data_IF_168240855894
#
_entry.id   IF_168240855894
#
_cell.length_a   1.000
_cell.length_b   1.000
_cell.length_c   1.000
_cell.angle_alpha   90.00
_cell.angle_beta   90.00
_cell.angle_gamma   90.00
#
_symmetry.space_group_name_H-M   'P 1'
#
loop_
_entity.id
_entity.type
_entity.pdbx_description
1 polymer ?
#
# COMPACT_ATOMS: atom_id res chain seq x y z
N UNK A 1 -56.04 49.81 24.06
CA UNK A 1 -56.62 50.25 25.47
C UNK A 1 -55.93 48.70 25.80
N UNK A 2 -55.58 49.07 27.50
CA UNK A 2 -54.64 47.38 27.87
C UNK A 2 -53.29 46.63 27.46
N UNK A 3 -52.24 46.71 27.81
CA UNK A 3 -51.95 46.04 28.82
C UNK A 3 -52.11 44.27 29.46
N UNK A 4 -51.34 43.16 28.88
CA UNK A 4 -50.20 43.20 30.11
C UNK A 4 -48.69 42.50 29.76
N UNK A 5 -47.44 42.92 29.76
CA UNK A 5 -46.40 41.90 30.70
C UNK A 5 -47.16 40.28 30.91
N UNK A 6 -45.55 39.61 30.45
CA UNK A 6 -45.27 38.74 31.20
C UNK A 6 -43.51 38.39 31.19
N UNK A 7 -43.34 37.82 32.03
CA UNK A 7 -41.47 37.50 31.75
C UNK A 7 -41.09 36.22 33.07
N UNK A 8 -39.70 35.81 32.51
CA UNK A 8 -39.27 34.66 33.11
C UNK A 8 -38.30 34.37 32.08
N UNK A 9 -36.97 33.51 32.11
CA UNK A 9 -36.23 33.02 34.03
C UNK A 9 -35.02 32.93 33.73
N UNK A 10 -33.97 33.41 34.73
CA UNK A 10 -32.75 33.52 34.37
C UNK A 10 -32.67 31.87 35.12
N UNK A 11 -31.64 31.20 34.49
CA UNK A 11 -31.12 29.99 34.73
C UNK A 11 -29.38 29.60 35.35
N UNK A 12 -28.98 30.39 36.32
CA UNK A 12 -27.66 30.25 36.39
C UNK A 12 -27.62 29.34 37.61
N UNK A 13 -26.52 28.48 37.00
CA UNK A 13 -25.74 27.27 38.63
C UNK A 13 -24.74 27.41 38.29
N UNK A 14 -23.99 28.56 39.71
CA UNK A 14 -22.76 28.15 40.56
C UNK A 14 -22.41 27.06 41.10
N UNK A 15 -21.91 26.18 40.55
CA UNK A 15 -21.21 24.88 41.94
C UNK A 15 -19.74 25.92 42.11
N UNK A 16 -19.45 26.17 43.38
CA UNK A 16 -18.61 26.17 44.17
C UNK A 16 -17.91 25.12 44.92
N UNK A 17 -16.61 24.11 44.74
CA UNK A 17 -16.36 23.81 45.83
C UNK A 17 -14.54 24.03 46.12
N UNK A 18 -14.44 24.55 47.47
CA UNK A 18 -12.90 25.20 47.85
C UNK A 18 -11.97 24.35 48.34
N UNK A 19 -10.75 24.64 48.65
CA UNK A 19 -9.29 24.05 48.97
C UNK A 19 -8.39 24.66 48.09
N UNK A 20 -7.71 25.51 48.66
CA UNK A 20 -6.90 25.87 49.96
C UNK A 20 -5.86 24.31 49.98
N UNK A 21 -4.62 24.33 49.69
CA UNK A 21 -3.49 25.62 48.87
C UNK A 21 -2.43 25.95 49.71
N UNK A 22 -1.33 25.94 49.13
CA UNK A 22 0.07 25.99 49.77
C UNK A 22 0.68 27.48 48.94
N UNK A 23 1.93 28.09 49.53
CA UNK A 23 2.49 28.91 48.69
C UNK A 23 4.17 28.89 49.63
N UNK A 24 5.03 29.80 49.29
CA UNK A 24 6.48 29.43 49.61
C UNK A 24 6.91 28.07 49.74
N UNK A 25 8.44 27.67 49.45
CA UNK A 25 9.27 28.87 50.05
C UNK A 25 10.37 29.15 48.94
N UNK A 26 11.15 29.87 48.94
CA UNK A 26 12.25 30.33 48.38
C UNK A 26 13.48 30.25 49.03
N UNK A 27 14.70 30.15 48.60
CA UNK A 27 16.07 30.46 49.59
C UNK A 27 17.25 28.92 48.49
N UNK A 28 18.01 29.20 47.26
CA UNK A 28 19.10 29.87 47.51
C UNK A 28 20.15 29.44 48.80
N UNK A 29 21.32 29.25 48.16
CA UNK A 29 22.45 29.43 46.90
C UNK A 29 23.46 28.59 46.78
N UNK A 30 24.27 28.22 45.59
CA UNK A 30 25.35 27.58 45.79
C UNK A 30 26.25 27.68 43.73
N UNK A 31 27.20 29.06 44.28
CA UNK A 31 28.19 29.07 43.08
C UNK A 31 28.98 29.10 44.10
N UNK A 32 30.30 28.05 43.64
CA UNK A 32 31.58 28.45 44.17
C UNK A 32 32.51 27.20 42.91
N UNK A 33 33.09 27.54 41.89
CA UNK A 33 34.52 28.26 42.01
C UNK A 33 36.10 27.32 42.95
N UNK A 34 36.79 27.28 42.41
CA UNK A 34 38.11 26.19 42.31
C UNK A 34 38.14 25.16 41.38
N UNK A 35 39.12 24.84 40.68
CA UNK A 35 40.50 25.87 40.13
C UNK A 35 41.28 25.62 41.14
N UNK A 36 41.92 24.84 40.26
CA UNK A 36 44.11 25.02 40.26
C UNK A 36 44.68 24.48 39.25
N UNK A 37 45.98 24.83 38.67
CA UNK A 37 46.47 24.39 37.45
C UNK A 37 47.59 23.41 37.85
N UNK A 38 48.21 23.14 36.45
CA UNK A 38 49.31 24.04 35.83
C UNK A 38 49.94 23.33 34.64
N UNK A 39 50.57 24.20 34.06
CA UNK A 39 52.23 23.49 33.22
C UNK A 39 52.22 22.60 32.79
N UNK A 40 52.64 22.83 31.35
CA UNK A 40 53.00 23.45 30.47
C UNK A 40 54.43 23.45 30.43
N UNK A 41 54.37 24.20 29.09
CA UNK A 41 55.97 23.77 28.23
C UNK A 41 55.96 22.98 27.23
N UNK A 42 56.37 23.40 25.60
CA UNK A 42 56.19 24.40 24.76
C UNK A 42 57.68 24.65 23.82
N UNK A 43 57.19 25.73 23.09
CA UNK A 43 58.06 25.85 21.93
C UNK A 43 58.88 25.03 20.90
N UNK A 44 58.12 25.58 19.45
CA UNK A 44 58.97 26.18 18.76
C UNK A 44 58.04 26.72 17.68
N UNK A 45 58.66 28.10 17.27
CA UNK A 45 58.38 28.84 15.94
C UNK A 45 59.48 28.61 14.92
N UNK A 46 59.12 28.25 13.51
CA UNK A 46 60.28 28.42 12.56
C UNK A 46 59.83 28.82 11.06
N UNK A 47 58.68 30.21 10.85
CA UNK A 47 58.50 30.07 9.47
C UNK A 47 60.10 30.77 8.93
N UNK A 48 60.45 31.18 7.43
CA UNK A 48 60.41 30.21 6.34
C UNK A 48 60.79 30.30 4.94
N UNK A 49 61.13 29.47 4.35
CA UNK A 49 61.63 29.34 3.46
C UNK A 49 60.56 28.96 1.61
N UNK A 50 60.40 29.70 0.80
CA UNK A 50 60.05 29.52 -0.29
C UNK A 50 60.28 28.93 -1.43
N UNK A 51 59.87 28.22 -2.53
CA UNK A 51 60.05 28.64 -3.72
C UNK A 51 60.56 26.79 -4.60
N UNK A 52 59.75 26.31 -4.96
CA UNK A 52 60.25 25.47 -6.48
C UNK A 52 58.94 25.65 -7.14
N UNK A 53 59.26 25.25 -8.49
CA UNK A 53 58.72 24.96 -9.72
C UNK A 53 58.51 23.64 -10.70
N UNK A 54 57.33 23.54 -11.19
CA UNK A 54 57.02 22.79 -11.97
C UNK A 54 55.17 22.66 -11.87
N UNK A 55 54.72 23.29 -12.96
CA UNK A 55 55.01 22.65 -14.75
C UNK A 55 54.37 20.90 -14.78
N UNK A 56 52.96 20.86 -14.61
CA UNK A 56 52.38 19.82 -15.26
C UNK A 56 50.84 20.51 -15.94
N UNK A 57 50.80 20.02 -17.44
CA UNK A 57 49.51 20.87 -17.77
C UNK A 57 48.79 19.82 -18.79
N UNK A 58 48.15 19.62 -17.39
CA UNK A 58 46.32 18.72 -18.22
C UNK A 58 45.70 19.19 -18.86
N UNK A 59 45.98 19.49 -20.26
CA UNK A 59 44.88 19.71 -21.14
C UNK A 59 44.16 18.41 -21.54
N UNK A 60 43.19 18.66 -20.80
CA UNK A 60 42.37 17.15 -21.56
C UNK A 60 40.71 17.62 -21.39
N UNK A 61 40.22 17.99 -22.98
CA UNK A 61 38.92 18.13 -23.27
C UNK A 61 37.77 17.44 -22.73
N UNK A 62 37.33 18.41 -21.88
CA UNK A 62 35.67 17.67 -21.83
C UNK A 62 35.01 17.54 -22.93
N UNK A 63 33.91 16.92 -23.48
CA UNK A 63 33.15 16.67 -24.24
C UNK A 63 32.03 17.60 -24.49
N UNK A 64 31.86 18.03 -25.81
CA UNK A 64 30.88 19.23 -25.79
C UNK A 64 29.66 17.86 -26.40
N UNK A 65 29.07 17.22 -25.62
CA UNK A 65 27.62 16.93 -26.44
C UNK A 65 26.76 17.20 -26.55
N UNK A 66 26.66 17.60 -27.52
CA UNK A 66 25.17 18.60 -28.02
C UNK A 66 24.45 17.81 -28.26
N UNK A 67 23.26 17.99 -27.48
CA UNK A 67 22.01 17.87 -27.99
C UNK A 67 21.86 18.13 -29.57
N UNK A 68 21.47 17.57 -30.41
CA UNK A 68 20.41 17.96 -31.35
C UNK A 68 19.36 19.17 -31.69
N UNK A 69 19.48 20.42 -31.84
CA UNK A 69 18.22 21.29 -31.52
C UNK A 69 17.58 21.21 -32.83
N UNK A 70 16.39 20.03 -32.71
CA UNK A 70 15.69 19.73 -34.06
C UNK A 70 14.79 20.88 -34.60
N UNK A 71 15.12 21.70 -35.40
CA UNK A 71 14.79 23.39 -35.92
C UNK A 71 13.00 22.66 -36.11
N UNK A 72 12.54 23.27 -35.42
CA UNK A 72 10.92 23.65 -36.02
C UNK A 72 10.87 24.64 -37.75
N UNK A 73 10.78 24.24 -38.54
CA UNK A 73 10.73 24.32 -39.97
C UNK A 73 9.60 25.45 -39.88
N UNK A 74 9.63 26.68 -40.07
CA UNK A 74 8.57 27.82 -40.24
C UNK A 74 7.96 27.95 -41.57
N UNK A 75 7.52 26.90 -42.00
CA UNK A 75 6.58 27.02 -43.22
C UNK A 75 4.93 28.02 -43.24
N UNK A 76 5.25 28.83 -43.92
CA UNK A 76 4.34 30.18 -43.67
C UNK A 76 3.54 29.50 -45.07
N UNK A 77 2.37 28.98 -44.63
CA UNK A 77 1.46 29.31 -45.73
C UNK A 77 0.26 30.47 -45.74
N UNK A 78 0.49 31.63 -46.19
CA UNK A 78 -0.91 32.88 -46.49
C UNK A 78 -1.13 32.37 -48.20
N UNK A 79 -2.49 32.21 -48.23
CA UNK A 79 -3.30 32.19 -49.23
C UNK A 79 -4.61 31.85 -48.59
N UNK A 80 -5.17 33.64 -49.04
CA UNK A 80 -6.17 34.34 -49.49
C UNK A 80 -7.73 33.80 -49.26
N UNK A 81 -8.70 34.30 -48.58
CA UNK A 81 -10.00 34.20 -48.52
C UNK A 81 -10.35 34.14 -50.38
N UNK A 82 -11.16 32.95 -50.41
CA UNK A 82 -12.61 34.02 -51.28
C UNK A 82 -13.83 33.51 -49.98
N UNK A 83 -14.74 34.34 -50.77
CA UNK A 83 -16.34 34.37 -49.77
C UNK A 83 -17.07 33.37 -50.98
N UNK A 84 -17.82 32.85 -49.64
CA UNK A 84 -19.31 31.92 -50.75
C UNK A 84 -20.29 31.80 -49.97
N UNK A 85 -21.27 32.44 -50.07
CA UNK A 85 -22.63 32.39 -49.84
C UNK A 85 -23.15 32.47 -51.04
N UNK A 86 -24.11 31.26 -51.32
CA UNK A 86 -25.68 32.00 -51.30
C UNK A 86 -26.60 30.83 -50.89
N UNK A 87 -27.54 31.32 -50.55
CA UNK A 87 -28.86 30.66 -50.69
C UNK A 87 -29.44 29.58 -51.14
N UNK A 88 -30.32 28.55 -50.37
CA UNK A 88 -31.49 27.95 -51.26
C UNK A 88 -32.50 27.63 -50.39
N UNK A 89 -33.88 28.03 -50.76
CA UNK A 89 -34.92 28.03 -50.36
C UNK A 89 -35.03 26.08 -49.46
N UNK A 90 -36.21 26.61 -48.87
CA UNK A 90 -37.26 25.90 -48.00
C UNK A 90 -38.41 25.00 -48.85
N UNK A 91 -38.98 23.89 -48.94
CA UNK A 91 -40.46 23.59 -48.51
C UNK A 91 -40.94 22.52 -47.55
N UNK A 92 -41.43 22.38 -47.28
CA UNK A 92 -42.38 21.05 -47.10
C UNK A 92 -41.86 20.49 -45.47
N UNK A 93 -42.91 19.93 -44.32
CA UNK A 93 -44.38 19.73 -44.31
C UNK A 93 -44.00 18.11 -44.52
N UNK A 94 -44.45 17.39 -43.44
CA UNK A 94 -45.19 16.67 -43.06
C UNK A 94 -45.54 15.78 -41.61
N UNK A 95 -46.27 15.19 -41.21
CA UNK A 95 -46.79 15.18 -39.50
C UNK A 95 -46.20 13.93 -38.77
N UNK A 96 -46.67 13.61 -38.02
CA UNK A 96 -46.38 12.52 -36.94
C UNK A 96 -47.00 11.05 -37.29
N UNK A 97 -47.21 10.59 -35.93
CA UNK A 97 -48.08 11.11 -34.65
C UNK A 97 -46.95 10.22 -33.43
N UNK A 98 -46.98 9.78 -32.10
CA UNK A 98 -46.59 9.08 -31.43
C UNK A 98 -47.72 8.21 -30.97
N UNK A 99 -46.51 6.97 -30.23
CA UNK A 99 -47.37 5.30 -29.34
C UNK A 99 -45.84 5.62 -28.21
N UNK A 100 -46.06 5.90 -26.68
CA UNK A 100 -47.37 5.23 -25.91
C UNK A 100 -46.91 3.75 -25.51
N UNK A 101 -46.45 3.26 -24.27
CA UNK A 101 -46.63 1.83 -23.62
C UNK A 101 -46.93 2.05 -22.67
N UNK A 102 -47.39 0.93 -22.13
CA UNK A 102 -47.98 0.97 -20.87
C UNK A 102 -47.19 -0.11 -20.20
N UNK A 103 -48.22 -0.59 -18.90
CA UNK A 103 -47.66 -1.33 -17.56
C UNK A 103 -47.51 -2.74 -18.34
N UNK A 104 -47.05 -3.75 -17.74
CA UNK A 104 -47.55 -5.34 -17.61
C UNK A 104 -47.89 -5.92 -16.12
N UNK A 105 -49.01 -5.42 -15.72
CA UNK A 105 -49.46 -6.55 -14.66
C UNK A 105 -50.30 -7.78 -14.94
N UNK A 106 -50.41 -8.22 -13.86
CA UNK A 106 -51.31 -9.81 -13.88
C UNK A 106 -50.64 -10.74 -13.87
N UNK A 107 -51.18 -12.09 -12.74
CA UNK A 107 -51.47 -13.42 -12.55
C UNK A 107 -50.93 -14.75 -13.34
N UNK A 108 -50.61 -15.40 -12.27
CA UNK A 108 -50.64 -16.96 -12.56
C UNK A 108 -52.22 -17.32 -12.45
N UNK A 109 -52.36 -18.75 -12.83
CA UNK A 109 -52.26 -20.07 -11.90
C UNK A 109 -52.11 -21.26 -12.32
N UNK A 110 -51.60 -22.11 -10.91
CA UNK A 110 -51.82 -23.59 -10.96
C UNK A 110 -51.12 -24.88 -11.84
N UNK A 111 -50.79 -25.74 -10.61
CA UNK A 111 -50.30 -26.69 -9.98
C UNK A 111 -50.79 -27.83 -11.45
N UNK A 112 -49.89 -28.89 -10.97
CA UNK A 112 -49.99 -30.35 -10.98
C UNK A 112 -49.06 -31.12 -11.38
N UNK A 113 -48.24 -32.26 -10.59
CA UNK A 113 -48.64 -33.58 -9.62
C UNK A 113 -47.82 -34.62 -10.70
N UNK A 114 -48.21 -35.71 -10.10
CA UNK A 114 -47.58 -37.00 -10.46
C UNK A 114 -46.45 -37.58 -11.70
N UNK A 115 -45.40 -38.34 -11.20
CA UNK A 115 -45.34 -39.49 -10.45
C UNK A 115 -44.34 -40.37 -11.04
N UNK A 116 -43.96 -41.54 -10.03
CA UNK A 116 -42.54 -42.34 -10.03
C UNK A 116 -42.49 -43.33 -11.14
N UNK A 117 -41.11 -44.12 -11.12
CA UNK A 117 -41.28 -45.24 -11.83
C UNK A 117 -40.51 -45.28 -13.30
N UNK A 118 -39.53 -46.11 -13.45
CA UNK A 118 -38.85 -46.79 -14.61
C UNK A 118 -37.45 -46.96 -14.67
N UNK A 119 -37.02 -47.51 -14.06
CA UNK A 119 -35.19 -48.45 -14.45
C UNK A 119 -35.14 -49.14 -14.97
N UNK A 120 -34.47 -49.08 -16.53
CA UNK A 120 -33.78 -50.49 -17.40
C UNK A 120 -32.82 -49.88 -18.22
N UNK A 121 -31.31 -50.87 -18.01
CA UNK A 121 -30.51 -51.28 -18.35
C UNK A 121 -30.45 -50.94 -20.13
N UNK A 122 -29.04 -50.68 -20.41
CA UNK A 122 -28.43 -51.61 -21.92
C UNK A 122 -28.60 -50.72 -22.92
N UNK A 123 -27.08 -50.52 -23.72
CA UNK A 123 -26.06 -50.43 -23.87
C UNK A 123 -25.49 -50.49 -25.50
N UNK A 124 -24.10 -49.71 -25.11
CA UNK A 124 -23.10 -50.60 -26.68
C UNK A 124 -23.06 -49.42 -28.10
N UNK A 125 -21.44 -49.06 -28.33
CA UNK A 125 -20.95 -48.84 -29.37
C UNK A 125 -20.96 -47.62 -29.79
N UNK A 126 -20.49 -46.70 -30.42
CA UNK A 126 -18.92 -47.34 -31.00
C UNK A 126 -17.88 -46.06 -31.71
N UNK A 127 -16.59 -46.15 -31.25
CA UNK A 127 -15.53 -45.49 -32.51
C UNK A 127 -15.37 -44.69 -33.46
N UNK A 128 -14.08 -43.94 -32.68
CA UNK A 128 -13.12 -43.42 -33.65
C UNK A 128 -12.20 -42.76 -32.65
N UNK A 129 -10.55 -43.50 -32.77
CA UNK A 129 -9.65 -43.39 -34.26
C UNK A 129 -9.74 -41.74 -35.01
N UNK A 130 -8.31 -41.46 -35.66
CA UNK A 130 -7.27 -42.02 -35.19
C UNK A 130 -6.02 -40.69 -36.41
N UNK A 131 -4.84 -40.50 -36.23
CA UNK A 131 -3.57 -41.68 -35.81
C UNK A 131 -2.20 -40.38 -35.28
N UNK A 132 -1.43 -41.75 -35.23
CA UNK A 132 0.32 -40.68 -34.95
C UNK A 132 0.36 -40.26 -33.86
N UNK A 133 1.92 -39.68 -33.56
CA UNK A 133 3.21 -40.71 -34.06
C UNK A 133 4.04 -40.82 -32.33
N UNK A 134 4.95 -41.92 -32.36
CA UNK A 134 5.84 -42.49 -32.85
C UNK A 134 7.26 -42.14 -31.92
N UNK A 135 8.28 -42.38 -32.08
CA UNK A 135 9.56 -42.96 -31.13
C UNK A 135 9.83 -42.90 -29.89
N UNK A 136 10.09 -43.56 -29.01
CA UNK A 136 11.42 -44.59 -29.70
C UNK A 136 11.71 -45.60 -28.42
N UNK A 137 11.85 -46.69 -28.88
CA UNK A 137 12.44 -47.94 -28.81
C UNK A 137 13.13 -48.57 -29.08
N UNK A 138 14.87 -49.03 -28.26
CA UNK A 138 15.79 -50.05 -28.60
C UNK A 138 16.80 -49.98 -27.67
N UNK A 139 16.97 -50.39 -26.59
CA UNK A 139 18.41 -51.18 -26.45
C UNK A 139 18.16 -52.02 -25.09
N UNK A 140 18.99 -53.03 -25.27
CA UNK A 140 19.34 -54.37 -24.97
C UNK A 140 19.09 -55.73 -24.67
N UNK A 141 19.18 -56.70 -25.27
CA UNK A 141 18.99 -57.84 -25.70
C UNK A 141 19.99 -59.00 -24.27
N UNK A 142 18.90 -59.59 -23.91
CA UNK A 142 19.79 -61.00 -22.91
C UNK A 142 21.12 -61.44 -22.81
N UNK A 143 20.91 -61.92 -21.28
CA UNK A 143 21.96 -62.99 -21.22
C UNK A 143 21.20 -63.64 -20.35
N UNK A 144 21.22 -64.96 -20.21
CA UNK A 144 20.32 -66.31 -20.04
C UNK A 144 21.34 -67.07 -19.17
N UNK A 145 21.63 -67.25 -18.26
CA UNK A 145 22.58 -68.61 -17.57
C UNK A 145 21.64 -68.86 -16.17
N UNK A 146 21.21 -70.41 -16.37
CA UNK A 146 21.09 -71.14 -15.27
C UNK A 146 21.57 -70.75 -14.27
N UNK A 147 20.44 -71.13 -12.69
CA UNK A 147 20.23 -70.95 -11.37
C UNK A 147 19.28 -71.57 -10.76
N UNK A 148 19.49 -72.71 -9.92
CA UNK A 148 18.11 -73.58 -9.62
C UNK A 148 17.89 -72.95 -8.19
N UNK A 149 16.49 -73.64 -7.70
CA UNK A 149 15.91 -73.65 -6.14
C UNK A 149 15.09 -71.85 -6.23
N UNK A 150 14.35 -72.47 -5.10
CA UNK A 150 12.95 -72.86 -5.45
C UNK A 150 11.78 -71.57 -5.24
N UNK A 151 10.74 -72.02 -4.95
CA UNK A 151 9.50 -71.02 -5.09
C UNK A 151 8.83 -71.18 -3.81
N UNK A 152 9.54 -70.52 -3.32
CA UNK A 152 8.62 -70.89 -1.43
C UNK A 152 8.59 -69.44 -0.71
N UNK A 153 8.90 -67.99 -1.39
CA UNK A 153 8.48 -66.92 -0.33
C UNK A 153 7.18 -66.50 -0.89
N UNK A 154 6.70 -66.63 -1.76
CA UNK A 154 5.44 -66.11 -2.05
C UNK A 154 3.90 -66.47 -1.33
N UNK A 155 4.25 -67.65 -0.47
CA UNK A 155 3.06 -67.93 0.73
C UNK A 155 3.35 -67.69 2.48
N UNK A 156 4.15 -67.17 2.67
CA UNK A 156 4.26 -66.79 3.61
C UNK A 156 3.44 -65.46 4.78
N UNK A 157 3.22 -64.45 3.87
CA UNK A 157 2.90 -63.42 4.43
C UNK A 157 0.87 -63.75 4.52
N UNK A 158 0.42 -64.71 4.44
CA UNK A 158 -0.91 -64.56 4.27
C UNK A 158 -1.09 -65.20 5.60
N UNK A 159 -0.40 -65.81 6.56
CA UNK A 159 -0.94 -66.68 7.42
C UNK A 159 -0.62 -65.82 9.06
N UNK A 160 0.04 -64.73 9.03
CA UNK A 160 0.20 -64.00 10.24
C UNK A 160 -0.65 -63.23 11.27
N UNK A 161 -2.25 -62.86 10.66
CA UNK A 161 -3.02 -62.16 10.71
C UNK A 161 -3.84 -62.67 12.23
N UNK A 162 -3.85 -63.97 12.35
CA UNK A 162 -4.85 -64.70 13.27
C UNK A 162 -4.60 -64.85 14.79
N UNK A 163 -4.28 -64.25 14.98
CA UNK A 163 -3.48 -63.87 16.66
C UNK A 163 -4.54 -62.93 17.25
N UNK A 164 -5.64 -63.88 18.37
CA UNK A 164 -6.22 -63.09 19.31
C UNK A 164 -6.05 -61.52 19.62
N UNK A 165 -5.04 -60.96 19.77
CA UNK A 165 -4.46 -60.04 20.11
C UNK A 165 -4.09 -59.17 18.85
N UNK A 166 -4.56 -58.70 17.72
CA UNK A 166 -4.63 -58.50 16.61
C UNK A 166 -5.55 -57.21 16.96
N UNK A 167 -6.57 -57.78 17.06
CA UNK A 167 -8.05 -56.57 17.51
C UNK A 167 -7.26 -55.84 18.88
N UNK A 168 -7.03 -56.03 19.58
CA UNK A 168 -6.97 -55.09 20.44
C UNK A 168 -5.99 -54.49 20.36
N UNK A 169 -4.42 -54.68 19.78
CA UNK A 169 -3.91 -53.43 18.94
C UNK A 169 -4.83 -52.73 18.03
N UNK A 170 -4.91 -53.07 17.18
CA UNK A 170 -6.04 -52.05 16.54
C UNK A 170 -7.10 -51.27 16.88
N UNK A 171 -7.79 -51.58 17.77
CA UNK A 171 -8.71 -51.17 19.02
C UNK A 171 -8.21 -49.98 19.85
N UNK A 172 -6.96 -50.58 20.42
CA UNK A 172 -5.98 -49.48 21.21
C UNK A 172 -5.37 -47.88 20.24
N UNK A 173 -4.81 -48.30 19.09
CA UNK A 173 -4.63 -47.35 17.98
C UNK A 173 -5.72 -46.36 17.58
N UNK A 174 -7.20 -47.26 17.20
CA UNK A 174 -8.05 -46.10 16.90
C UNK A 174 -8.26 -45.36 18.37
N UNK A 175 -8.54 -46.00 19.44
CA UNK A 175 -8.74 -45.24 20.67
C UNK A 175 -8.05 -43.84 20.53
N UNK A 176 -6.36 -43.77 20.20
CA UNK A 176 -5.74 -43.12 20.44
C UNK A 176 -5.56 -41.94 19.17
N UNK A 177 -5.48 -42.58 18.23
CA UNK A 177 -6.16 -41.47 17.15
C UNK A 177 -7.76 -40.61 17.55
N UNK A 178 -8.27 -41.63 17.71
CA UNK A 178 -9.73 -40.78 18.18
C UNK A 178 -9.61 -39.34 19.51
N UNK A 179 -8.55 -39.87 20.54
CA UNK A 179 -8.00 -39.21 21.36
C UNK A 179 -7.40 -37.71 21.04
N UNK A 180 -6.41 -38.05 20.08
CA UNK A 180 -5.67 -37.52 19.85
C UNK A 180 -6.59 -36.40 18.75
N UNK A 181 -7.32 -36.93 17.94
CA UNK A 181 -8.44 -35.95 16.94
C UNK A 181 -9.38 -35.14 18.40
N UNK A 182 -9.78 -35.63 18.93
CA UNK A 182 -10.49 -34.82 20.14
C UNK A 182 -9.87 -33.61 20.93
N UNK A 183 -8.74 -34.07 21.45
CA UNK A 183 -7.43 -32.63 21.76
C UNK A 183 -7.22 -31.89 21.10
N UNK A 184 -6.85 -32.03 19.32
CA UNK A 184 -6.77 -31.47 18.20
C UNK A 184 -7.78 -30.22 18.25
N UNK A 185 -8.85 -30.85 18.45
CA UNK A 185 -10.39 -30.27 17.43
C UNK A 185 -10.74 -29.07 19.31
N UNK A 186 -10.36 -29.75 20.42
CA UNK A 186 -10.35 -29.12 21.56
C UNK A 186 -9.50 -27.85 21.91
N UNK A 187 -8.33 -28.25 21.28
CA UNK A 187 -7.26 -27.05 21.11
C UNK A 187 -7.93 -25.85 20.09
N UNK A 188 -8.22 -26.18 18.65
CA UNK A 188 -8.57 -25.53 17.78
C UNK A 188 -9.45 -24.73 18.10
N UNK A 189 -10.49 -25.33 18.69
CA UNK A 189 -11.77 -24.54 20.01
C UNK A 189 -11.16 -24.03 20.50
N UNK A 190 -10.61 -24.04 21.57
CA UNK A 190 -9.89 -23.44 22.57
C UNK A 190 -9.20 -21.85 21.32
N UNK A 191 -8.33 -22.02 20.62
CA UNK A 191 -7.66 -20.98 20.11
C UNK A 191 -8.57 -19.92 19.53
N UNK A 192 -9.76 -20.40 18.79
CA UNK A 192 -10.97 -19.58 17.98
C UNK A 192 -11.46 -19.17 19.54
N UNK A 193 -12.07 -19.55 20.44
CA UNK A 193 -12.27 -18.82 21.60
C UNK A 193 -11.43 -18.04 22.46
N UNK A 194 -10.18 -18.48 22.65
CA UNK A 194 -8.79 -17.55 23.51
C UNK A 194 -8.38 -16.04 22.23
N UNK A 195 -9.24 -16.21 21.46
CA UNK A 195 -8.63 -15.22 20.45
C UNK A 195 -7.10 -15.33 19.38
N UNK A 196 -6.44 -16.64 20.08
CA UNK A 196 -4.68 -16.98 19.96
C UNK A 196 -4.73 -17.82 18.51
N UNK A 197 -5.05 -17.04 17.09
CA UNK A 197 -4.40 -17.88 16.70
C UNK A 197 -2.54 -17.97 16.10
N UNK A 198 -2.32 -19.32 16.63
CA UNK A 198 -0.62 -19.30 15.88
C UNK A 198 -0.37 -19.74 14.76
N UNK A 199 -0.24 -18.07 14.04
CA UNK A 199 -0.47 -18.13 12.30
C UNK A 199 -1.31 -16.60 12.49
N UNK A 200 -0.50 -15.69 11.60
CA UNK A 200 -0.43 -14.29 12.11
C UNK A 200 -0.19 -13.56 13.07
N UNK A 201 0.42 -13.06 13.42
CA UNK A 201 0.57 -12.38 14.16
C UNK A 201 0.29 -10.96 14.34
N UNK A 202 -0.54 -10.46 12.99
CA UNK A 202 -1.04 -9.37 12.29
C UNK A 202 -1.35 -8.10 13.15
N UNK A 203 -0.97 -6.90 13.47
CA UNK A 203 -1.10 -6.01 14.29
C UNK A 203 -2.13 -4.88 14.10
N UNK A 204 -3.59 -5.73 13.11
CA UNK A 204 -4.17 -5.27 12.62
C UNK A 204 -5.60 -4.57 13.57
N UNK A 205 -5.17 -3.45 13.92
CA UNK A 205 -6.57 -2.30 13.73
C UNK A 205 -7.72 -2.67 13.32
N UNK A 206 -9.06 -3.04 14.19
CA UNK A 206 -9.44 -3.65 12.73
C UNK A 206 -10.43 -2.63 12.07
N UNK A 207 -10.03 -2.57 10.64
CA UNK A 207 -10.28 -1.76 9.40
C UNK A 207 -11.18 -0.41 9.73
N UNK A 208 -10.72 0.59 8.99
CA UNK A 208 -11.71 1.80 9.40
C UNK A 208 -11.88 2.01 8.21
N UNK A 209 -13.49 1.47 7.94
CA UNK A 209 -14.12 1.14 7.12
C UNK A 209 -14.58 2.58 6.45
N UNK A 210 -15.28 3.07 7.54
CA UNK A 210 -15.62 4.56 7.86
C UNK A 210 -14.88 5.56 7.94
N UNK A 211 -14.00 6.74 8.10
CA UNK A 211 -13.26 7.36 8.86
C UNK A 211 -13.86 7.80 9.86
N UNK A 212 -13.12 7.64 10.96
CA UNK A 212 -13.76 8.04 12.47
C UNK A 212 -14.52 9.85 12.19
N UNK A 213 -15.14 10.30 13.01
CA UNK A 213 -15.86 11.52 13.52
C UNK A 213 -14.66 12.13 13.18
N UNK A 214 -14.87 13.19 12.37
CA UNK A 214 -13.47 14.70 12.54
C UNK A 214 -12.74 14.22 11.18
N UNK A 215 -12.53 13.00 10.49
CA UNK A 215 -11.69 12.93 9.90
C UNK A 215 -12.21 12.62 8.56
N UNK A 216 -11.76 12.97 7.47
CA UNK A 216 -12.32 12.74 6.05
C UNK A 216 -12.27 11.81 4.99
N UNK A 217 -13.15 11.48 4.57
CA UNK A 217 -13.13 10.78 3.00
C UNK A 217 -12.67 11.30 1.51
N UNK A 218 -11.74 12.83 2.07
CA UNK A 218 -10.91 13.59 0.73
C UNK A 218 -10.30 12.62 -0.19
N UNK A 219 -11.13 12.12 -1.42
CA UNK A 219 -10.05 11.16 -2.36
C UNK A 219 -9.45 12.59 -3.45
N UNK A 220 -8.21 12.16 -4.09
CA UNK A 220 -7.85 13.52 -4.86
C UNK A 220 -8.19 13.65 -6.10
N UNK A 221 -8.73 14.89 -6.09
CA UNK A 221 -9.42 15.20 -7.73
C UNK A 221 -8.53 14.87 -8.82
N UNK A 222 -7.01 15.21 -8.68
CA UNK A 222 -5.87 14.63 -9.74
C UNK A 222 -5.27 13.60 -8.97
N UNK A 223 -5.09 12.08 -9.76
CA UNK A 223 -4.62 11.55 -9.30
C UNK A 223 -3.60 10.45 -10.34
N UNK A 224 -2.49 10.16 -9.99
CA UNK A 224 -1.14 9.84 -10.88
C UNK A 224 -0.76 8.36 -10.38
N UNK A 225 -0.54 7.56 -11.11
CA UNK A 225 -0.29 5.98 -11.02
C UNK A 225 1.09 5.78 -11.35
N UNK A 226 2.37 5.21 -10.50
CA UNK A 226 3.69 5.05 -10.99
C UNK A 226 3.91 3.72 -10.82
N UNK A 227 3.58 2.92 -11.84
CA UNK A 227 4.00 1.05 -12.00
C UNK A 227 4.99 0.93 -11.47
N UNK A 228 5.21 -0.10 -10.71
CA UNK A 228 7.32 -1.07 -10.45
C UNK A 228 8.00 -0.42 -11.59
N UNK A 229 8.98 -0.08 -11.30
CA UNK A 229 10.27 0.15 -12.33
C UNK A 229 11.42 -1.21 -11.68
N UNK A 230 11.92 -1.09 -13.14
CA UNK A 230 13.18 -2.31 -13.30
C UNK A 230 14.07 -1.93 -12.38
N UNK A 231 14.30 -0.64 -11.49
CA UNK A 231 15.52 -0.50 -10.97
C UNK A 231 14.82 -0.66 -9.11
N UNK A 232 13.72 -1.06 -8.88
CA UNK A 232 13.43 -1.43 -7.84
C UNK A 232 13.48 -2.73 -7.93
N UNK A 233 13.63 -3.58 -8.86
CA UNK A 233 13.59 -5.36 -8.86
C UNK A 233 14.31 -5.80 -7.44
N UNK A 234 15.78 -4.90 -7.24
CA UNK A 234 16.72 -5.73 -6.05
C UNK A 234 15.73 -5.79 -4.86
N UNK A 235 14.95 -4.55 -4.44
CA UNK A 235 14.03 -5.05 -3.26
C UNK A 235 12.69 -5.59 -3.77
N UNK A 236 12.51 -6.43 -4.73
CA UNK A 236 11.15 -6.45 -4.49
C UNK A 236 10.35 -7.70 -4.00
N UNK A 237 11.29 -8.16 -2.79
CA UNK A 237 10.52 -9.08 -2.07
C UNK A 237 11.25 -8.59 -0.51
N UNK A 238 10.49 -8.45 0.25
CA UNK A 238 10.86 -7.92 1.87
C UNK A 238 11.70 -8.82 2.75
N UNK A 239 12.78 -8.54 3.02
CA UNK A 239 13.66 -9.83 3.61
C UNK A 239 13.07 -10.43 4.94
N UNK A 240 13.09 -11.37 5.10
CA UNK A 240 12.48 -12.53 6.24
C UNK A 240 12.78 -11.90 7.37
N UNK A 241 13.55 -11.29 7.92
CA UNK A 241 13.61 -11.08 9.25
C UNK A 241 14.37 -9.10 8.83
N UNK A 242 13.54 -8.27 8.19
CA UNK A 242 13.77 -7.08 8.01
C UNK A 242 12.34 -6.22 9.43
N UNK A 243 12.90 -5.91 10.05
CA UNK A 243 12.03 -4.98 10.98
C UNK A 243 11.35 -3.70 10.59
N UNK A 244 10.29 -3.58 11.70
CA UNK A 244 9.50 -2.51 11.59
C UNK A 244 10.29 -1.46 10.64
N UNK A 245 9.69 -0.37 9.96
CA UNK A 245 10.69 0.89 10.14
C UNK A 245 10.86 1.74 10.82
N UNK A 246 11.57 2.68 10.67
CA UNK A 246 12.03 3.28 11.92
C UNK A 246 11.90 5.11 11.68
N UNK A 247 11.22 5.69 12.03
CA UNK A 247 10.95 7.06 11.88
C UNK A 247 12.75 7.83 11.22
N UNK A 248 13.40 7.55 11.94
CA UNK A 248 14.73 8.03 11.75
C UNK A 248 15.11 7.59 10.47
N UNK A 249 14.95 5.76 9.78
CA UNK A 249 15.23 5.63 8.57
C UNK A 249 14.12 6.23 7.68
N UNK A 250 13.08 6.26 8.15
CA UNK A 250 12.24 7.70 6.42
C UNK A 250 12.70 9.00 6.42
N UNK A 251 12.59 9.17 7.71
CA UNK A 251 12.73 10.71 8.11
C UNK A 251 13.86 11.43 8.37
N UNK A 252 15.04 10.64 8.31
CA UNK A 252 16.07 11.22 9.53
C UNK A 252 16.94 12.33 8.59
N UNK A 253 16.96 12.37 7.45
CA UNK A 253 17.89 12.54 6.38
C UNK A 253 17.09 13.59 5.47
N UNK A 254 15.63 13.59 5.66
CA UNK A 254 14.61 14.18 4.31
C UNK A 254 13.90 15.22 5.28
N UNK A 255 13.98 15.57 6.65
CA UNK A 255 13.41 16.66 6.93
C UNK A 255 13.25 18.09 6.82
N UNK A 256 13.55 18.12 5.84
CA UNK A 256 13.30 19.32 4.62
C UNK A 256 14.28 18.81 3.32
N UNK A 257 13.22 18.98 2.22
CA UNK A 257 12.91 18.44 0.78
C UNK A 257 13.38 20.34 0.19
N UNK A 258 13.78 19.97 -1.21
CA UNK A 258 14.26 21.16 -1.69
C UNK A 258 14.41 21.01 -3.12
N UNK A 259 13.24 21.75 -4.40
CA UNK A 259 13.61 22.15 -5.65
C UNK A 259 13.21 23.05 -6.15
N UNK A 260 14.43 23.36 -6.81
CA UNK A 260 14.48 24.92 -7.40
C UNK A 260 14.19 26.03 -6.55
N UNK A 261 13.55 26.90 -6.18
CA UNK A 261 13.05 27.45 -4.80
C UNK A 261 11.97 27.24 -4.63
N UNK A 262 11.32 26.01 -4.14
CA UNK A 262 10.13 25.49 -3.67
C UNK A 262 11.30 24.51 -2.61
N UNK A 263 11.03 25.17 -0.69
CA UNK A 263 11.65 24.29 -0.33
C UNK A 263 10.17 23.90 0.88
N UNK A 264 9.76 22.32 1.50
CA UNK A 264 8.82 22.23 2.23
C UNK A 264 9.75 21.42 3.45
N UNK A 265 9.05 21.75 4.70
CA UNK A 265 9.89 21.27 5.48
C UNK A 265 9.03 20.39 6.62
N UNK A 266 9.47 19.67 7.06
CA UNK A 266 9.01 18.25 7.79
C UNK A 266 8.58 18.92 9.30
N UNK A 267 6.62 18.88 9.69
CA UNK A 267 5.99 19.25 10.82
C UNK A 267 5.54 18.27 11.28
N UNK A 268 5.28 17.25 11.51
CA UNK A 268 5.28 15.75 12.06
C UNK A 268 4.82 14.71 11.62
N UNK A 269 5.70 13.53 11.97
CA UNK A 269 5.57 12.90 11.26
C UNK A 269 5.27 11.63 12.27
N UNK A 270 5.29 10.07 11.92
CA UNK A 270 4.96 8.87 12.48
C UNK A 270 5.40 7.81 11.49
N UNK A 271 5.39 6.64 12.76
CA UNK A 271 5.84 4.81 11.77
C UNK A 271 5.17 4.37 12.92
N UNK A 272 3.78 3.29 12.31
CA UNK A 272 2.83 2.58 13.08
C UNK A 272 3.18 1.23 12.21
N UNK A 273 3.20 -0.25 13.22
CA UNK A 273 2.83 -1.45 12.80
C UNK A 273 1.59 -1.58 12.47
N UNK A 274 0.50 -0.77 12.50
CA UNK A 274 -0.70 -1.07 12.11
C UNK A 274 -1.46 0.11 10.83
N UNK A 275 -1.05 -0.78 9.68
CA UNK A 275 -1.11 0.02 8.68
C UNK A 275 -2.50 0.35 7.93
N UNK A 276 -3.46 -0.17 8.56
CA UNK A 276 -4.64 -0.03 8.45
C UNK A 276 -5.44 1.85 9.59
N UNK A 277 -4.64 1.57 10.19
CA UNK A 277 -4.71 2.66 10.74
C UNK A 277 -4.25 4.19 9.93
N UNK A 278 -3.61 3.81 8.76
CA UNK A 278 -3.14 4.99 7.83
C UNK A 278 -4.39 5.77 6.78
N UNK A 279 -5.22 4.63 6.60
CA UNK A 279 -6.49 4.46 5.67
C UNK A 279 -7.83 4.57 6.04
N UNK A 280 -8.74 4.58 5.47
CA UNK A 280 -9.67 4.38 5.59
C UNK A 280 -10.29 3.85 4.24
N UNK A 281 -11.65 2.79 3.96
CA UNK A 281 -12.16 2.35 3.11
C UNK A 281 -12.09 0.29 3.49
N UNK A 282 -12.75 -0.12 2.84
CA UNK A 282 -12.48 -1.63 3.40
C UNK A 282 -11.65 -2.14 2.62
N UNK A 283 -11.65 -2.53 1.32
CA UNK A 283 -10.75 -3.00 0.05
C UNK A 283 -9.52 -2.73 0.05
N UNK A 284 -9.11 -1.13 0.51
CA UNK A 284 -7.58 -0.95 0.92
C UNK A 284 -6.87 -1.67 1.76
N UNK A 285 -7.80 -1.30 2.80
CA UNK A 285 -7.64 -1.81 4.33
C UNK A 285 -7.37 -3.19 4.59
N UNK A 286 -8.49 -3.98 3.48
CA UNK A 286 -8.36 -5.47 3.08
C UNK A 286 -6.80 -6.14 2.40
N UNK A 287 -6.42 -4.99 1.39
CA UNK A 287 -5.34 -5.46 0.40
C UNK A 287 -4.34 -5.03 1.22
N UNK A 288 -3.99 -3.97 2.37
CA UNK A 288 -2.85 -4.04 3.03
C UNK A 288 -2.73 -5.24 4.06
N UNK A 289 -3.31 -5.62 4.24
CA UNK A 289 -3.98 -6.84 5.24
C UNK A 289 -2.79 -8.41 4.55
N UNK A 290 -4.26 -8.59 3.35
CA UNK A 290 -3.50 -9.53 2.54
C UNK A 290 -2.23 -9.60 2.11
N UNK A 291 -1.65 -8.34 1.45
CA UNK A 291 -0.33 -8.03 1.28
C UNK A 291 0.95 -7.96 2.42
N UNK A 292 0.29 -8.56 3.65
CA UNK A 292 1.26 -8.60 4.96
C UNK A 292 1.80 -7.18 5.10
N UNK A 293 1.44 -6.25 5.17
CA UNK A 293 1.66 -4.98 5.64
C UNK A 293 2.00 -5.13 6.94
N UNK A 294 3.95 -4.65 7.47
CA UNK A 294 4.28 -5.07 8.92
C UNK A 294 4.17 -3.19 9.39
N UNK A 295 4.73 -2.48 8.23
CA UNK A 295 4.88 -0.87 8.95
C UNK A 295 4.36 -0.08 7.96
N UNK A 296 3.61 1.18 8.30
CA UNK A 296 3.55 2.21 8.00
C UNK A 296 4.26 3.49 8.27
N UNK A 297 4.75 4.81 7.34
CA UNK A 297 5.47 5.69 7.80
C UNK A 297 4.55 6.71 7.27
N UNK A 298 3.99 8.17 8.10
CA UNK A 298 3.28 9.08 7.19
C UNK A 298 4.18 10.29 8.36
N UNK A 299 4.47 11.29 7.21
CA UNK A 299 5.19 12.66 7.24
C UNK A 299 4.21 13.28 6.64
N UNK A 300 4.23 14.55 7.38
CA UNK A 300 3.74 15.82 6.92
C UNK A 300 4.50 16.72 6.70
N UNK A 301 4.61 17.57 5.38
CA UNK A 301 5.23 18.41 5.14
C UNK A 301 4.73 19.94 4.96
N UNK A 302 5.41 21.32 5.25
CA UNK A 302 5.08 22.70 4.77
C UNK A 302 5.69 23.16 3.74
N UNK A 303 5.23 23.97 3.27
CA UNK A 303 6.10 25.87 2.98
C UNK A 303 6.67 26.83 3.87
N UNK A 304 7.48 27.21 3.26
CA UNK A 304 7.79 28.62 4.04
C UNK A 304 6.79 29.33 5.22
N UNK A 305 5.73 29.73 3.93
CA UNK A 305 4.43 30.40 4.30
C UNK A 305 3.27 29.90 4.64
N UNK A 306 3.36 28.67 4.42
CA UNK A 306 2.08 27.58 4.97
C UNK A 306 0.83 27.99 4.14
N UNK A 307 0.98 28.56 2.90
CA UNK A 307 0.07 28.28 1.89
C UNK A 307 -0.28 26.64 1.26
N UNK A 308 0.61 25.96 1.26
CA UNK A 308 0.84 24.42 1.11
C UNK A 308 0.91 23.28 2.30
N UNK A 309 0.38 22.12 2.19
CA UNK A 309 1.05 20.79 2.69
C UNK A 309 0.77 19.62 1.88
N UNK A 310 1.95 18.98 2.24
CA UNK A 310 2.38 17.84 1.65
C UNK A 310 2.29 16.34 2.28
N UNK A 311 1.30 15.57 2.57
CA UNK A 311 1.32 14.22 3.15
C UNK A 311 2.03 13.18 2.58
N UNK A 312 3.26 12.70 2.73
CA UNK A 312 3.99 10.98 2.52
C UNK A 312 3.45 9.98 2.81
N UNK A 313 3.24 9.30 2.91
CA UNK A 313 2.92 7.97 2.88
C UNK A 313 3.89 6.82 2.44
N UNK A 314 4.33 6.05 3.18
CA UNK A 314 5.00 5.15 2.79
C UNK A 314 4.33 3.60 3.61
N UNK A 315 3.90 2.40 2.75
CA UNK A 315 3.33 1.11 3.39
C UNK A 315 4.89 0.07 2.91
N UNK A 316 4.96 -0.63 3.71
CA UNK A 316 6.11 -1.68 4.04
C UNK A 316 5.51 -2.82 3.75
N UNK A 317 5.17 -3.59 2.29
CA UNK A 317 4.37 -4.80 2.34
C UNK A 317 5.51 -5.91 1.97
N UNK A 318 4.62 -7.06 1.68
CA UNK A 318 5.17 -8.37 1.62
C UNK A 318 6.50 -8.30 0.18
N UNK A 319 5.85 -7.65 -0.68
CA UNK A 319 6.30 -7.88 -1.96
C UNK A 319 5.82 -7.03 -3.30
N UNK A 320 6.35 -7.02 -4.18
CA UNK A 320 5.84 -6.03 -5.67
C UNK A 320 4.54 -6.42 -5.95
N UNK A 321 4.01 -7.73 -6.02
CA UNK A 321 2.21 -7.93 -6.14
C UNK A 321 1.71 -7.49 -4.95
N UNK A 322 2.10 -7.51 -4.03
CA UNK A 322 1.32 -7.12 -2.78
C UNK A 322 1.23 -5.28 -2.93
N UNK A 323 2.17 -4.69 -3.06
CA UNK A 323 2.37 -3.57 -3.51
C UNK A 323 1.47 -2.92 -4.99
N UNK A 324 1.45 -3.24 -5.62
CA UNK A 324 0.68 -3.28 -6.70
C UNK A 324 -0.79 -3.49 -6.65
N UNK A 325 -1.01 -4.25 -5.83
CA UNK A 325 -2.24 -4.73 -5.39
C UNK A 325 -2.81 -3.50 -4.17
N UNK A 326 -1.97 -2.87 -3.60
CA UNK A 326 -2.15 -2.20 -2.82
C UNK A 326 -2.47 -0.29 -3.33
N UNK A 327 -1.63 -0.46 -4.66
CA UNK A 327 -1.57 1.05 -5.40
C UNK A 327 -2.86 0.88 -6.74
N UNK A 328 -3.57 0.00 -6.48
CA UNK A 328 -4.50 -0.51 -7.87
C UNK A 328 -5.63 0.31 -6.48
N UNK A 329 -6.00 -0.39 -5.46
CA UNK A 329 -6.76 0.28 -4.25
C UNK A 329 -6.45 1.45 -3.59
N UNK A 330 -5.58 2.16 -3.66
CA UNK A 330 -5.61 3.74 -3.84
C UNK A 330 -6.28 4.46 -4.72
N UNK A 331 -6.30 4.14 -6.20
CA UNK A 331 -6.89 5.11 -7.33
C UNK A 331 -8.33 5.23 -6.69
N UNK A 332 -8.50 6.28 -6.99
CA UNK A 332 -9.97 6.85 -6.87
C UNK A 332 -11.16 6.22 -8.18
N UNK A 333 -10.83 4.92 -8.32
CA UNK A 333 -11.56 4.65 -9.73
C UNK A 333 -13.16 3.99 -9.16
N UNK A 334 -13.83 4.51 -8.52
CA UNK A 334 -15.09 4.39 -7.59
C UNK A 334 -15.45 3.46 -6.47
N UNK A 335 -14.19 2.98 -5.56
CA UNK A 335 -13.64 1.94 -4.80
C UNK A 335 -14.15 3.12 -3.29
N UNK A 336 -14.77 3.09 -2.24
CA UNK A 336 -14.41 3.66 -1.45
C UNK A 336 -13.67 3.51 -0.79
N UNK A 337 -12.14 4.55 -0.23
CA UNK A 337 -10.88 4.02 0.65
C UNK A 337 -10.38 5.28 -0.09
N UNK A 338 -9.18 6.07 0.92
CA UNK A 338 -7.70 6.89 0.67
C UNK A 338 -6.75 6.72 2.05
N UNK A 339 -5.91 7.38 1.97
CA UNK A 339 -5.05 7.61 3.11
C UNK A 339 -6.15 8.55 3.98
N UNK A 340 -5.74 8.56 5.19
CA UNK A 340 -5.98 9.55 6.15
C UNK A 340 -5.07 10.34 6.69
N UNK A 341 -5.69 11.93 6.70
CA UNK A 341 -4.43 12.86 7.10
C UNK A 341 -3.95 12.52 8.44
N UNK A 342 -2.39 12.52 8.63
CA UNK A 342 -2.00 13.07 10.34
C UNK A 342 -2.22 13.58 11.32
N UNK A 343 -2.13 15.41 10.77
CA UNK A 343 -2.53 15.96 11.35
C UNK A 343 -4.45 16.66 11.07
N UNK A 344 -5.03 16.44 11.61
CA UNK A 344 -6.66 17.07 11.44
C UNK A 344 -6.83 18.16 11.65
N UNK A 345 -6.18 19.42 11.90
CA UNK A 345 -6.30 20.19 11.78
C UNK A 345 -6.23 21.10 10.13
N UNK A 346 -5.59 20.32 9.17
CA UNK A 346 -4.91 20.60 8.32
C UNK A 346 -6.57 20.39 7.03
N UNK A 347 -7.61 21.21 7.31
CA UNK A 347 -8.43 21.90 6.05
C UNK A 347 -8.18 21.29 4.92
N UNK A 348 -6.98 21.66 3.92
CA UNK A 348 -6.61 20.99 2.59
C UNK A 348 -6.32 19.95 2.29
N UNK A 349 -6.09 18.99 3.67
CA UNK A 349 -6.16 17.50 3.35
C UNK A 349 -7.68 16.89 3.42
N UNK A 350 -8.49 17.72 4.27
CA UNK A 350 -10.12 17.46 4.69
C UNK A 350 -10.92 17.58 3.37
N UNK A 351 -10.60 18.33 2.65
CA UNK A 351 -11.95 19.30 1.92
C UNK A 351 -10.87 20.17 0.37
N UNK A 352 -11.83 20.11 -0.31
CA UNK A 352 -11.57 21.16 -1.24
C UNK A 352 -10.64 20.12 -2.28
N UNK A 353 -9.64 21.07 -3.36
CA UNK A 353 -8.99 19.92 -4.51
C UNK A 353 -7.92 20.02 -3.62
N UNK A 354 -6.82 18.55 -4.12
CA UNK A 354 -5.80 17.68 -3.58
C UNK A 354 -5.25 17.11 -5.07
N UNK A 355 -4.43 17.12 -5.07
CA UNK A 355 -3.15 16.24 -6.11
C UNK A 355 -2.44 14.91 -5.36
N UNK A 356 -2.20 13.40 -5.70
CA UNK A 356 -2.08 12.15 -5.54
C UNK A 356 -1.00 11.77 -6.23
N UNK A 357 0.35 11.81 -6.18
CA UNK A 357 0.45 10.38 -7.06
C UNK A 357 0.70 8.77 -6.08
N UNK A 358 0.54 8.27 -6.33
CA UNK A 358 1.20 6.74 -5.90
C UNK A 358 2.34 6.01 -6.81
N UNK A 359 3.14 5.84 -6.31
CA UNK A 359 4.06 5.23 -7.16
C UNK A 359 4.64 3.45 -6.23
N UNK A 360 4.44 2.44 -6.75
CA UNK A 360 5.26 1.10 -6.31
C UNK A 360 7.10 1.18 -6.52
N UNK A 361 7.33 0.84 -5.74
CA UNK A 361 8.92 0.78 -5.74
C UNK A 361 9.36 -0.73 -4.74
N UNK A 362 8.95 -1.63 -5.47
CA UNK A 362 9.39 -2.94 -5.53
C UNK A 362 8.65 -3.40 -3.97
N UNK A 363 8.92 -3.88 -3.19
CA UNK A 363 7.93 -4.06 -2.17
C UNK A 363 7.32 -2.65 -0.96
N UNK A 364 7.59 -1.81 -1.52
CA UNK A 364 7.10 -0.59 -0.86
C UNK A 364 5.96 0.09 -2.18
N UNK A 365 4.83 0.81 -1.14
CA UNK A 365 4.18 1.69 -1.89
C UNK A 365 4.40 3.11 -1.25
N UNK A 366 4.84 4.14 -2.14
CA UNK A 366 5.06 5.54 -1.81
C UNK A 366 3.57 6.12 -2.09
N UNK A 367 3.05 6.95 -1.46
CA UNK A 367 2.14 8.05 -1.35
C UNK A 367 2.04 9.13 -1.16
N UNK A 368 2.35 10.36 -2.17
CA UNK A 368 2.61 11.45 -2.52
C UNK A 368 1.23 12.29 -2.55
N UNK A 369 0.98 12.68 -1.47
CA UNK A 369 -0.54 13.98 -1.48
C UNK A 369 -0.40 15.51 -0.92
N UNK A 370 -0.76 16.01 -2.30
CA UNK A 370 -0.46 17.61 -2.21
C UNK A 370 -1.98 18.45 -1.76
N UNK A 371 -1.81 19.29 -1.03
CA UNK A 371 -3.01 19.97 -1.11
C UNK A 371 -1.89 21.52 -0.88
N UNK A 372 -2.80 22.54 -1.67
CA UNK A 372 -3.28 23.75 0.26
C UNK A 372 -4.03 23.94 0.86
N UNK A 373 -2.82 24.25 2.22
CA UNK A 373 -3.37 24.24 3.05
C UNK A 373 -4.62 24.93 4.02
N UNK A 374 -5.25 25.59 3.07
CA UNK A 374 -6.93 26.27 3.17
C UNK A 374 -7.83 25.20 2.73
N UNK A 375 -7.28 23.97 2.07
CA UNK A 375 -8.16 23.77 0.91
C UNK A 375 -8.87 24.27 -0.18
N UNK A 376 -8.51 25.63 -0.93
CA UNK A 376 -8.94 26.14 -1.40
C UNK A 376 -8.17 25.47 -2.83
N UNK A 377 -8.47 26.20 -4.06
CA UNK A 377 -8.31 25.78 -5.74
C UNK A 377 -7.27 25.97 -6.06
N UNK A 378 -7.01 25.35 -6.48
CA UNK A 378 -4.97 25.15 -7.38
C UNK A 378 -4.94 27.02 -7.83
N UNK A 379 -3.81 27.56 -7.90
CA UNK A 379 -3.49 28.61 -9.12
C UNK A 379 -3.45 27.91 -10.44
N UNK A 380 -3.74 28.88 -11.43
CA UNK A 380 -3.61 28.31 -12.87
C UNK A 380 -1.70 28.63 -13.10
N UNK A 381 -1.00 27.55 -12.59
CA UNK A 381 0.33 27.89 -12.65
C UNK A 381 0.75 26.36 -12.11
N UNK A 382 2.09 26.23 -12.55
CA UNK A 382 2.54 24.57 -12.13
C UNK A 382 2.56 24.39 -11.00
N UNK A 383 2.78 25.63 -9.50
CA UNK A 383 2.81 24.85 -7.65
C UNK A 383 1.86 23.88 -7.56
N UNK A 384 1.26 23.32 -7.95
CA UNK A 384 0.92 21.81 -7.19
C UNK A 384 1.81 20.80 -7.72
N UNK A 385 1.97 20.83 -8.75
CA UNK A 385 2.95 19.92 -9.85
C UNK A 385 4.36 20.11 -9.32
N UNK A 386 5.13 21.30 -8.99
CA UNK A 386 5.96 21.07 -8.44
C UNK A 386 6.07 20.56 -7.45
N UNK A 387 5.09 20.77 -6.53
CA UNK A 387 4.83 20.67 -4.95
C UNK A 387 4.96 18.91 -5.12
N UNK A 388 4.49 18.34 -5.56
CA UNK A 388 4.20 16.40 -6.13
C UNK A 388 5.48 16.19 -6.33
N UNK A 389 6.13 16.89 -6.94
CA UNK A 389 7.46 16.28 -6.91
C UNK A 389 8.93 16.50 -5.69
N UNK A 390 8.58 17.66 -5.85
CA UNK A 390 9.27 18.41 -4.16
C UNK A 390 9.23 17.48 -3.25
N UNK A 391 7.69 16.85 -3.15
CA UNK A 391 7.49 16.05 -2.07
C UNK A 391 8.15 14.28 -2.61
N UNK A 392 8.49 13.45 -3.41
CA UNK A 392 8.82 12.26 -3.92
C UNK A 392 10.33 12.41 -3.68
N UNK A 393 11.36 13.41 -2.67
CA UNK A 393 12.26 13.33 -2.12
C UNK A 393 12.24 12.85 -0.87
N UNK A 394 11.12 12.68 -0.49
CA UNK A 394 11.04 11.99 0.66
C UNK A 394 10.63 10.67 1.06
N UNK A 395 10.67 9.84 -0.36
CA UNK A 395 11.22 8.23 -0.81
C UNK A 395 12.29 8.18 -0.83
N UNK A 396 13.75 8.76 -0.67
CA UNK A 396 15.15 9.01 -0.61
C UNK A 396 15.77 7.15 0.27
N UNK A 397 14.97 7.21 1.12
CA UNK A 397 15.48 6.07 1.67
C UNK A 397 15.23 4.95 1.53
N UNK A 398 14.04 4.79 0.25
CA UNK A 398 13.94 3.53 -0.81
C UNK A 398 15.11 3.08 -1.89
N UNK A 399 15.52 4.49 -2.60
CA UNK A 399 16.30 4.22 -3.05
C UNK A 399 17.66 4.14 -2.49
N UNK A 400 18.28 4.60 -1.28
CA UNK A 400 19.18 3.92 -0.83
C UNK A 400 19.27 2.52 -0.48
N UNK A 401 18.26 1.93 -0.19
CA UNK A 401 17.75 0.44 0.04
C UNK A 401 18.08 0.06 -1.52
N UNK A 402 17.35 0.27 -2.65
CA UNK A 402 17.74 -0.20 -3.73
C UNK A 402 19.49 -0.46 -3.97
N UNK A 403 20.24 0.53 -4.03
CA UNK A 403 22.07 1.05 -3.76
C UNK A 403 22.35 0.32 -3.06
N UNK A 404 22.04 -0.06 -1.81
CA UNK A 404 22.64 -1.16 -1.12
C UNK A 404 22.21 -2.48 -1.36
N UNK A 405 20.95 -3.12 -2.05
CA UNK A 405 20.79 -4.17 -2.69
C UNK A 405 21.38 -4.57 -4.00
N UNK A 406 22.39 -3.04 -4.56
CA UNK A 406 22.96 -3.69 -5.98
C UNK A 406 24.49 -3.43 -5.75
N UNK A 407 25.15 -3.55 -4.33
CA UNK A 407 26.04 -3.26 -3.90
C UNK A 407 26.60 -4.63 -3.49
N UNK A 408 25.98 -5.83 -2.90
CA UNK A 408 26.29 -7.41 -2.54
C UNK A 408 26.35 -8.21 -3.36
#
# INVERSE_FOLDING_TARGET
MRKSDSAGRAGARRSRRSRSGDPEQRSRPGRRAGGEPRRGRGQRAAEPYPGERAEDSYDDTYGDDRYPDDRYDGSRHDTTHPDYDPDYDAPGDHGGPADDWDDPDGADPRETRSEARGGSRRARKAVQSDPLSRFSASALKRVSVLGDRPNQIVYSLAGQSRGRSGTVVLAGLLGLTGLAMVVLLAVLVYLLLSGSTAGSSANNAAPIIDPPDGHSTLQPELYHEQPDQEIFAPIAERPKDAKPMTEKQVFGDTGSLELDSTKLSLGESQVTEKCTSAVWGKELAESLADGGCNSAAQGVYHDSDKEFVAQFVLFDVADSDASAAVAEQLTPKGTPGFLLPLDSDLKGLHEGYSQATTQVMGHYVAVFWVARADGGEPKNDDSMATLNVVTMDAAVSVYEQVHAAEGD
#
